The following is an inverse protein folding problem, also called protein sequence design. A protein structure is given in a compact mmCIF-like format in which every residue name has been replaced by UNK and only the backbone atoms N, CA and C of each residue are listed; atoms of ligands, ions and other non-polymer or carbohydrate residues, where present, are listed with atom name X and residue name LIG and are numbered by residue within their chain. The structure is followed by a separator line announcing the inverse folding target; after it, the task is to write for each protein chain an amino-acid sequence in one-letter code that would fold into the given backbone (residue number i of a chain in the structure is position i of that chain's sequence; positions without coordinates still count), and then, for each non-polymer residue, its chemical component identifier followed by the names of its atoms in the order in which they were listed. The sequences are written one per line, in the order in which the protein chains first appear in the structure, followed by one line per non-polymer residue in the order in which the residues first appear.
data_IF_061517339181
#
_entry.id   IF_061517339181
#
_cell.length_a   1.000
_cell.length_b   1.000
_cell.length_c   1.000
_cell.angle_alpha   90.00
_cell.angle_beta   90.00
_cell.angle_gamma   90.00
#
_symmetry.space_group_name_H-M   'P 1'
#
loop_
_entity.id
_entity.type
_entity.pdbx_description
1 polymer ?
#
# COMPACT_ATOMS: atom_id res chain seq x y z
N UNK A 1 27.21 -12.61 14.39
CA UNK A 1 26.20 -12.62 13.11
C UNK A 1 24.87 -13.35 13.69
N UNK A 2 23.59 -12.44 13.97
CA UNK A 2 22.03 -13.92 14.85
C UNK A 2 21.98 -14.45 13.71
N UNK A 3 21.68 -15.49 14.13
CA UNK A 3 20.52 -16.20 13.49
C UNK A 3 19.02 -15.42 12.94
N UNK A 4 18.81 -14.88 13.76
CA UNK A 4 17.51 -14.21 13.79
C UNK A 4 16.71 -13.52 12.30
N UNK A 5 18.22 -13.15 11.49
CA UNK A 5 17.69 -12.64 10.65
C UNK A 5 17.25 -13.29 9.09
N UNK A 6 17.60 -14.64 9.32
CA UNK A 6 17.00 -15.74 7.97
C UNK A 6 15.91 -16.51 7.81
N UNK A 7 14.72 -15.98 9.10
CA UNK A 7 13.32 -16.63 8.76
C UNK A 7 12.54 -15.59 8.88
N UNK A 8 12.84 -14.43 8.34
CA UNK A 8 12.00 -13.43 7.76
C UNK A 8 11.99 -13.37 6.58
N UNK A 9 12.19 -13.99 5.89
CA UNK A 9 12.31 -14.17 4.13
C UNK A 9 10.67 -14.73 3.44
N UNK A 10 9.87 -13.58 3.36
CA UNK A 10 8.48 -13.33 2.67
C UNK A 10 7.45 -12.81 3.84
N UNK A 11 7.21 -11.86 4.07
CA UNK A 11 6.14 -11.17 5.06
C UNK A 11 6.02 -10.11 3.96
N UNK A 12 5.08 -10.16 2.62
CA UNK A 12 5.32 -8.73 1.70
C UNK A 12 3.77 -8.38 1.91
N UNK A 13 4.14 -6.68 2.61
CA UNK A 13 3.16 -5.87 2.74
C UNK A 13 3.19 -5.17 1.09
N UNK A 14 1.98 -5.10 0.26
CA UNK A 14 1.07 -4.92 -0.09
C UNK A 14 0.24 -3.55 -0.10
N UNK A 15 0.46 -2.57 -0.28
CA UNK A 15 -0.30 -0.88 -0.13
C UNK A 15 -0.34 -0.19 -1.63
N UNK A 16 -1.38 -0.31 -2.15
CA UNK A 16 -1.44 -0.23 -3.77
C UNK A 16 -1.67 1.56 -3.42
N UNK A 17 -2.27 2.58 -2.34
CA UNK A 17 -2.92 3.67 -2.18
C UNK A 17 -2.64 4.48 -1.11
N UNK A 18 -1.12 4.41 -0.49
CA UNK A 18 -0.50 5.54 0.34
C UNK A 18 -0.23 6.74 -0.49
N UNK A 19 -0.70 7.58 -0.02
CA UNK A 19 0.04 9.35 -0.01
C UNK A 19 -0.89 10.20 1.15
N UNK A 20 -0.04 11.31 1.14
CA UNK A 20 0.01 12.30 -0.18
C UNK A 20 1.52 12.24 -0.02
N UNK A 21 2.27 12.46 -1.66
CA UNK A 21 3.30 12.20 -1.84
C UNK A 21 3.42 12.28 -2.93
N UNK A 22 5.05 12.09 -3.75
CA UNK A 22 4.89 12.39 -5.01
C UNK A 22 4.69 10.77 -5.91
N UNK A 23 5.02 9.81 -4.94
CA UNK A 23 4.52 8.62 -5.67
C UNK A 23 3.05 8.35 -6.10
N UNK A 24 2.61 9.04 -4.81
CA UNK A 24 0.90 9.23 -5.30
C UNK A 24 0.20 10.15 -6.94
N UNK A 25 0.86 11.36 -6.44
CA UNK A 25 0.95 12.26 -7.23
C UNK A 25 1.37 11.99 -9.14
N UNK A 26 2.26 11.35 -8.96
CA UNK A 26 2.89 10.95 -10.28
C UNK A 26 1.82 9.62 -10.82
N UNK A 27 1.72 8.82 -9.60
CA UNK A 27 0.61 7.51 -10.44
C UNK A 27 -0.78 8.26 -10.94
N UNK A 28 -1.05 9.36 -10.32
CA UNK A 28 -2.86 9.61 -10.43
C UNK A 28 -2.38 10.46 -11.98
N UNK A 29 -1.12 11.25 -12.28
CA UNK A 29 -0.99 12.00 -13.14
C UNK A 29 -0.44 11.00 -14.34
N UNK A 30 0.04 9.68 -14.49
CA UNK A 30 -0.01 8.83 -15.19
C UNK A 30 -0.89 7.99 -15.73
N UNK A 31 -2.30 7.34 -14.41
CA UNK A 31 -3.24 6.92 -14.89
C UNK A 31 -3.98 7.76 -15.71
N UNK A 32 -4.09 8.93 -15.81
CA UNK A 32 -4.97 9.96 -16.31
C UNK A 32 -4.10 10.11 -17.68
N UNK A 33 -3.01 10.06 -17.88
CA UNK A 33 -1.77 10.32 -19.14
C UNK A 33 -2.30 9.35 -20.33
N UNK A 34 -2.83 7.90 -19.56
CA UNK A 34 -3.12 6.47 -20.36
C UNK A 34 -3.77 6.79 -21.12
N UNK A 35 -5.33 7.69 -21.13
CA UNK A 35 -6.41 7.39 -21.70
C UNK A 35 -7.28 6.33 -21.96
N UNK A 36 -7.02 5.47 -20.91
CA UNK A 36 -7.88 3.89 -20.69
C UNK A 36 -9.50 4.53 -20.37
N UNK A 37 -10.12 3.32 -20.42
CA UNK A 37 -11.41 3.73 -20.52
C UNK A 37 -11.89 3.70 -18.73
N UNK A 38 -11.15 3.34 -18.02
CA UNK A 38 -10.95 3.22 -16.56
C UNK A 38 -11.08 4.54 -15.66
N UNK A 39 -9.99 5.02 -16.31
CA UNK A 39 -9.84 6.82 -15.82
C UNK A 39 -9.96 7.78 -16.43
N UNK A 40 -10.63 8.56 -15.82
CA UNK A 40 -10.80 9.99 -16.44
C UNK A 40 -9.59 10.30 -17.07
N UNK A 41 -9.41 11.44 -17.60
CA UNK A 41 -7.85 12.81 -18.44
C UNK A 41 -7.49 13.38 -16.97
N UNK A 42 -8.43 14.09 -16.02
CA UNK A 42 -8.05 15.01 -15.31
C UNK A 42 -7.29 14.32 -14.21
N UNK A 43 -6.14 14.50 -13.64
CA UNK A 43 -5.27 13.30 -12.43
C UNK A 43 -6.24 13.95 -11.21
N UNK A 44 -6.78 14.75 -11.32
CA UNK A 44 -7.56 15.03 -9.98
C UNK A 44 -9.03 14.27 -9.35
N UNK A 45 -9.69 14.05 -11.18
CA UNK A 45 -11.09 13.13 -11.00
C UNK A 45 -10.37 11.84 -10.45
N UNK A 46 -9.24 11.52 -11.46
CA UNK A 46 -8.39 10.00 -11.26
C UNK A 46 -8.35 9.61 -9.59
N UNK A 47 -7.95 10.53 -9.11
CA UNK A 47 -7.40 10.44 -7.47
C UNK A 47 -8.79 10.16 -6.57
N UNK A 48 -9.94 11.01 -7.24
CA UNK A 48 -11.48 10.50 -6.40
C UNK A 48 -11.78 9.38 -7.07
N UNK A 49 -11.28 8.78 -8.02
CA UNK A 49 -12.33 7.94 -8.41
C UNK A 49 -10.99 6.45 -7.99
N UNK A 50 -9.83 6.63 -7.49
CA UNK A 50 -8.60 5.65 -6.82
C UNK A 50 -9.57 5.78 -4.87
N UNK A 51 -9.55 7.00 -4.81
CA UNK A 51 -10.14 6.74 -3.13
C UNK A 51 -11.04 6.30 -3.07
N UNK A 52 -12.36 6.56 -4.27
CA UNK A 52 -13.62 5.70 -3.77
C UNK A 52 -13.71 4.72 -4.17
N UNK A 53 -12.91 3.50 -4.88
CA UNK A 53 -12.73 2.10 -5.37
C UNK A 53 -12.29 1.79 -3.32
N UNK A 54 -11.79 2.40 -2.85
CA UNK A 54 -11.13 1.71 -1.25
C UNK A 54 -12.72 2.17 -0.21
N UNK A 55 -12.73 0.99 0.62
CA UNK A 55 -13.91 0.77 1.12
C UNK A 55 -13.60 1.71 2.51
N UNK A 56 -12.65 2.06 2.78
CA UNK A 56 -12.18 3.19 3.78
C UNK A 56 -12.12 4.65 3.11
N UNK A 57 -12.16 5.33 1.55
CA UNK A 57 -12.28 6.56 1.20
C UNK A 57 -11.24 6.98 1.76
N UNK A 58 -10.51 6.30 2.11
CA UNK A 58 -9.01 7.34 2.15
C UNK A 58 -7.90 6.82 1.97
N UNK A 59 -6.67 7.80 1.56
CA UNK A 59 -5.45 7.12 1.15
C UNK A 59 -4.43 6.63 2.83
N UNK A 60 -4.24 5.46 2.73
CA UNK A 60 -3.62 4.69 3.17
C UNK A 60 -2.02 5.84 3.75
N UNK A 61 -1.44 6.31 5.22
CA UNK A 61 -0.02 6.78 5.23
C UNK A 61 1.02 5.75 5.76
N UNK A 62 2.03 6.60 5.26
CA UNK A 62 3.53 5.48 5.20
C UNK A 62 3.64 5.08 7.04
N UNK A 63 3.16 5.99 7.78
CA UNK A 63 3.27 5.30 9.00
C UNK A 63 2.47 3.27 9.20
N UNK A 64 0.97 3.67 8.96
CA UNK A 64 0.07 2.63 8.47
C UNK A 64 1.00 1.29 8.13
N UNK A 65 1.67 1.64 6.75
CA UNK A 65 2.57 0.69 6.69
C UNK A 65 3.47 -0.24 7.26
N UNK A 66 4.37 0.99 7.91
CA UNK A 66 5.62 0.85 8.36
C UNK A 66 5.00 0.07 10.41
N UNK A 67 3.86 0.27 10.46
CA UNK A 67 3.01 -0.20 11.44
C UNK A 67 2.71 -1.76 11.31
N UNK A 68 2.54 -2.02 10.38
CA UNK A 68 2.12 -3.52 10.15
C UNK A 68 3.44 -4.01 9.84
N UNK A 69 4.51 -3.78 9.49
CA UNK A 69 6.00 -4.30 8.95
C UNK A 69 6.55 -4.15 10.68
N UNK A 70 6.53 -3.61 11.52
CA UNK A 70 6.70 -3.62 12.62
C UNK A 70 6.49 -4.40 13.51
N UNK A 71 4.68 -5.20 13.40
CA UNK A 71 4.55 -6.22 14.23
C UNK A 71 5.35 -7.13 13.65
N UNK A 72 5.32 -7.04 11.98
CA UNK A 72 5.80 -8.48 11.40
C UNK A 72 7.02 -8.70 11.74
N UNK A 73 7.78 -8.09 12.40
CA UNK A 73 9.29 -7.58 12.78
C UNK A 73 9.48 -8.14 14.84
N UNK A 74 8.58 -7.90 14.99
CA UNK A 74 7.95 -8.04 15.99
C UNK A 74 8.24 -9.64 17.53
N UNK A 75 8.30 -9.61 18.19
CA UNK A 75 8.77 -11.69 19.13
C UNK A 75 6.64 -11.80 18.74
N UNK A 76 5.35 -10.61 19.17
CA UNK A 76 4.36 -11.44 18.53
C UNK A 76 4.32 -12.11 17.66
N UNK A 77 5.05 -11.70 16.77
CA UNK A 77 4.65 -12.31 15.19
C UNK A 77 5.76 -13.65 15.00
N UNK A 78 6.33 -14.27 16.16
CA UNK A 78 7.12 -15.14 15.93
C UNK A 78 6.85 -16.79 15.44
N UNK A 79 5.47 -16.60 15.37
CA UNK A 79 5.19 -17.57 14.38
C UNK A 79 4.33 -17.84 13.43
N UNK A 80 4.29 -16.34 13.13
CA UNK A 80 3.66 -16.04 11.47
C UNK A 80 4.84 -15.82 10.90
N UNK A 81 4.60 -16.39 9.24
CA UNK A 81 5.50 -16.95 8.18
C UNK A 81 4.74 -17.36 6.89
N UNK A 82 5.17 -17.13 6.08
CA UNK A 82 4.62 -17.63 4.47
C UNK A 82 3.41 -16.75 4.12
N UNK A 83 3.11 -15.64 4.82
CA UNK A 83 1.70 -15.14 4.08
C UNK A 83 2.01 -13.83 4.08
N UNK A 84 0.85 -13.20 3.25
CA UNK A 84 0.57 -11.63 2.91
C UNK A 84 0.42 -10.65 4.10
N UNK A 85 0.51 -9.86 3.89
CA UNK A 85 -0.28 -8.76 5.17
C UNK A 85 -0.26 -7.76 3.71
N UNK A 86 -2.10 -7.29 3.88
CA UNK A 86 -2.48 -6.03 3.22
C UNK A 86 -2.93 -5.08 3.87
N UNK A 87 -2.26 -4.39 3.32
CA UNK A 87 -2.32 -2.65 4.08
C UNK A 87 -3.09 -1.92 3.10
N UNK A 88 -4.51 -1.99 2.71
CA UNK A 88 -5.29 -1.48 1.83
C UNK A 88 -6.33 -0.88 1.50
N UNK A 89 -6.75 -0.88 2.97
CA UNK A 89 -8.05 0.12 3.71
C UNK A 89 -9.40 -0.89 3.65
N UNK A 90 -8.97 -2.21 2.84
CA UNK A 90 -10.08 -3.04 2.13
C UNK A 90 -10.12 -3.41 0.26
N UNK A 91 -9.29 -2.39 -0.14
CA UNK A 91 -9.30 -3.14 -1.41
C UNK A 91 -9.08 -4.67 -1.49
#
# INVERSE_FOLDING_TARGET
MSPLLTVAIVSLVFSALIGPGFMWTRQTELQAAVGSQYFDADPKVVEQQMINSVPMRRLGSLEEVANGVAFLMSEEASYITGFNLEVTGGE
#
